data_IF_232680383544
#
_entry.id   IF_232680383544
#
_cell.length_a   1.000
_cell.length_b   1.000
_cell.length_c   1.000
_cell.angle_alpha   90.00
_cell.angle_beta   90.00
_cell.angle_gamma   90.00
#
_symmetry.space_group_name_H-M   'P 1'
#
loop_
_entity.id
_entity.type
_entity.pdbx_description
1 polymer ?
#
# COMPACT_ATOMS: atom_id res chain seq x y z
N UNK A 1 -3.54 -43.46 -59.60
CA UNK A 1 -2.60 -43.90 -59.79
C UNK A 1 -1.26 -43.15 -60.11
N UNK A 2 -0.49 -43.43 -58.86
CA UNK A 2 -0.07 -44.79 -58.47
C UNK A 2 0.75 -44.85 -56.82
N UNK A 3 0.52 -45.60 -56.54
CA UNK A 3 0.83 -46.16 -54.85
C UNK A 3 2.55 -46.40 -55.32
N UNK A 4 3.37 -46.25 -54.43
CA UNK A 4 4.37 -46.52 -54.18
C UNK A 4 4.80 -46.35 -52.42
N UNK A 5 4.63 -47.60 -51.87
CA UNK A 5 5.30 -47.83 -50.68
C UNK A 5 6.98 -48.52 -50.30
N UNK A 6 7.55 -48.21 -50.08
CA UNK A 6 8.33 -49.07 -49.44
C UNK A 6 9.99 -48.18 -49.02
N UNK A 7 10.90 -48.12 -48.09
CA UNK A 7 11.00 -49.68 -47.23
C UNK A 7 11.91 -48.52 -46.09
N UNK A 8 12.13 -49.08 -44.74
CA UNK A 8 12.94 -49.25 -43.84
C UNK A 8 14.00 -48.25 -43.81
N UNK A 9 14.12 -48.34 -41.95
CA UNK A 9 15.63 -47.48 -41.44
C UNK A 9 15.54 -47.03 -40.74
N UNK A 10 15.41 -47.72 -39.22
CA UNK A 10 15.42 -47.28 -37.86
C UNK A 10 17.50 -46.89 -37.31
N UNK A 11 17.45 -46.00 -36.96
CA UNK A 11 18.59 -45.65 -36.35
C UNK A 11 18.21 -44.71 -34.92
N UNK A 12 18.24 -45.23 -34.09
CA UNK A 12 17.34 -44.59 -32.86
C UNK A 12 18.93 -43.45 -32.64
N UNK A 13 19.00 -41.74 -32.13
CA UNK A 13 20.58 -41.09 -31.36
C UNK A 13 19.04 -40.86 -30.25
N UNK A 14 19.72 -40.74 -29.16
CA UNK A 14 19.12 -40.47 -27.64
C UNK A 14 20.23 -38.95 -27.23
N UNK A 15 19.81 -38.16 -26.88
CA UNK A 15 20.05 -37.15 -26.11
C UNK A 15 19.52 -37.51 -25.06
N UNK A 16 20.21 -37.63 -24.04
CA UNK A 16 20.40 -37.54 -22.70
C UNK A 16 20.04 -35.78 -22.28
N UNK A 17 19.24 -35.73 -21.58
CA UNK A 17 18.46 -34.87 -21.00
C UNK A 17 18.79 -35.03 -19.49
N UNK A 18 19.74 -34.18 -19.10
CA UNK A 18 20.39 -34.12 -17.64
C UNK A 18 18.87 -33.42 -16.33
N UNK A 19 18.31 -34.02 -16.40
CA UNK A 19 17.37 -34.16 -15.57
C UNK A 19 17.61 -32.84 -14.37
N UNK A 20 17.87 -31.46 -13.70
CA UNK A 20 17.88 -30.45 -12.98
C UNK A 20 16.65 -30.38 -12.00
N UNK A 21 16.59 -31.44 -10.77
CA UNK A 21 15.08 -31.52 -10.52
C UNK A 21 15.01 -30.00 -9.73
N UNK A 22 14.44 -29.28 -10.30
CA UNK A 22 13.56 -28.39 -9.78
C UNK A 22 12.59 -28.67 -8.79
N UNK A 23 13.02 -28.22 -7.02
CA UNK A 23 12.72 -28.42 -6.32
C UNK A 23 11.19 -27.54 -6.12
N UNK A 24 9.93 -28.41 -6.12
CA UNK A 24 8.75 -27.40 -6.12
C UNK A 24 8.67 -26.75 -4.82
N UNK A 25 8.95 -25.11 -5.09
CA UNK A 25 8.45 -23.53 -4.12
C UNK A 25 7.28 -24.74 -3.60
N UNK A 26 7.36 -25.17 -2.08
CA UNK A 26 5.89 -25.14 -1.38
C UNK A 26 5.39 -23.90 -1.28
N UNK A 27 4.40 -23.09 -2.20
CA UNK A 27 3.20 -22.65 -1.72
C UNK A 27 2.92 -23.01 -0.07
N UNK A 28 2.94 -22.31 0.55
CA UNK A 28 2.23 -22.88 1.82
C UNK A 28 1.12 -21.72 1.65
N UNK A 29 -0.34 -22.34 1.71
CA UNK A 29 -1.50 -21.07 1.50
C UNK A 29 -1.15 -20.22 2.73
N UNK A 30 -1.02 -18.72 2.34
CA UNK A 30 -1.22 -17.54 3.05
C UNK A 30 -2.77 -17.75 3.44
N UNK A 31 -2.59 -17.24 4.51
CA UNK A 31 -4.27 -17.40 4.91
C UNK A 31 -4.58 -16.28 4.21
N UNK A 32 -5.80 -15.55 3.95
CA UNK A 32 -6.38 -14.75 2.94
C UNK A 32 -6.03 -13.67 4.23
N UNK A 33 -5.18 -12.36 3.54
CA UNK A 33 -5.25 -11.33 4.70
C UNK A 33 -6.66 -10.42 4.42
N UNK A 34 -6.86 -9.68 5.64
CA UNK A 34 -8.21 -8.95 5.61
C UNK A 34 -8.09 -7.81 6.32
N UNK A 35 -8.07 -6.58 5.98
CA UNK A 35 -7.94 -5.08 6.31
C UNK A 35 -9.21 -4.94 7.31
N UNK A 36 -9.35 -4.96 8.63
CA UNK A 36 -9.90 -5.06 9.83
C UNK A 36 -10.58 -3.12 10.13
N UNK A 37 -11.84 -2.66 9.62
CA UNK A 37 -12.12 -1.22 10.05
C UNK A 37 -12.47 -1.07 11.55
N UNK A 38 -11.91 0.13 12.02
CA UNK A 38 -12.35 0.71 13.30
C UNK A 38 -13.71 0.84 13.13
N UNK A 39 -14.59 0.64 14.10
CA UNK A 39 -15.87 0.91 14.02
C UNK A 39 -16.27 1.71 15.59
N UNK A 40 -16.82 2.97 14.71
CA UNK A 40 -17.02 4.01 16.04
C UNK A 40 -18.06 3.42 17.19
N UNK A 41 -18.24 3.68 18.52
CA UNK A 41 -19.39 3.55 19.72
C UNK A 41 -21.01 3.82 18.77
N UNK A 42 -21.48 2.83 18.52
CA UNK A 42 -22.97 3.03 18.58
C UNK A 42 -23.90 4.11 18.87
N UNK A 43 -23.66 4.74 19.89
CA UNK A 43 -23.59 5.61 20.89
C UNK A 43 -23.70 7.23 19.83
N UNK A 44 -22.40 6.97 18.93
CA UNK A 44 -21.97 8.04 18.44
C UNK A 44 -22.83 8.35 17.45
N UNK A 45 -24.15 9.16 17.23
CA UNK A 45 -24.75 9.14 15.74
C UNK A 45 -24.50 10.52 15.04
N UNK A 46 -23.82 11.56 15.79
CA UNK A 46 -23.33 12.52 14.43
C UNK A 46 -22.34 11.96 13.44
N UNK A 47 -22.70 12.36 12.24
CA UNK A 47 -21.86 11.71 10.86
C UNK A 47 -20.39 12.50 11.19
N UNK A 48 -20.29 13.58 11.38
CA UNK A 48 -18.89 14.41 11.63
C UNK A 48 -17.97 14.21 12.66
N UNK A 49 -18.81 13.71 14.11
CA UNK A 49 -18.02 12.55 15.06
C UNK A 49 -17.63 11.91 14.88
N UNK A 50 -17.92 10.85 13.75
CA UNK A 50 -18.19 9.26 13.67
C UNK A 50 -17.02 9.51 12.32
N UNK A 51 -16.85 10.45 11.64
CA UNK A 51 -15.50 10.87 10.68
C UNK A 51 -14.23 11.18 11.72
N UNK A 52 -14.29 12.37 12.63
CA UNK A 52 -13.25 12.66 13.32
C UNK A 52 -12.52 10.74 14.09
N UNK A 53 -13.36 10.04 14.74
CA UNK A 53 -13.14 9.25 14.76
C UNK A 53 -12.51 7.92 13.91
N UNK A 54 -13.39 7.70 12.88
CA UNK A 54 -12.60 7.09 12.18
C UNK A 54 -11.32 7.12 11.64
N UNK A 55 -11.13 8.50 11.15
CA UNK A 55 -9.88 9.48 11.15
C UNK A 55 -8.32 8.97 11.75
N UNK A 56 -9.30 9.11 13.01
CA UNK A 56 -7.98 9.13 13.82
C UNK A 56 -7.59 7.58 14.73
N UNK A 57 -8.89 7.09 14.41
CA UNK A 57 -8.49 5.48 14.83
C UNK A 57 -8.34 4.15 13.66
N UNK A 58 -8.11 4.56 12.51
CA UNK A 58 -8.59 3.90 10.89
C UNK A 58 -7.52 2.42 11.39
N UNK A 59 -6.46 3.03 11.61
CA UNK A 59 -5.13 2.15 11.34
C UNK A 59 -5.05 1.26 12.89
N UNK A 60 -5.86 1.52 13.68
CA UNK A 60 -5.68 0.57 15.03
C UNK A 60 -5.30 -0.51 15.14
N UNK A 61 -6.03 -1.25 14.51
CA UNK A 61 -5.67 -3.17 14.25
C UNK A 61 -4.65 -3.53 13.19
N UNK A 62 -4.53 -2.01 12.36
CA UNK A 62 -3.55 -2.86 11.16
C UNK A 62 -2.02 -3.00 11.77
N UNK A 63 -1.33 -4.84 11.45
CA UNK A 63 -0.15 -4.97 11.80
C UNK A 63 0.91 -4.55 10.94
N UNK A 64 1.56 -3.26 11.13
CA UNK A 64 2.48 -2.55 10.35
C UNK A 64 3.80 -3.80 10.26
N UNK A 65 3.82 -4.68 11.00
CA UNK A 65 5.35 -5.21 10.80
C UNK A 65 5.12 -6.39 9.99
N UNK A 66 4.10 -6.55 9.18
CA UNK A 66 3.58 -7.59 8.20
C UNK A 66 3.44 -6.61 7.34
N UNK A 67 4.91 -6.85 6.37
CA UNK A 67 5.38 -6.09 5.30
C UNK A 67 4.58 -6.97 3.96
N UNK A 68 4.02 -8.09 3.92
CA UNK A 68 3.47 -8.48 2.81
C UNK A 68 2.10 -7.27 2.52
N UNK A 69 1.73 -6.90 3.58
CA UNK A 69 0.46 -6.13 3.37
C UNK A 69 0.93 -4.87 2.23
N UNK A 70 2.27 -4.74 1.64
CA UNK A 70 2.97 -3.95 0.93
C UNK A 70 2.65 -4.40 -0.60
N UNK A 71 2.59 -5.73 -0.79
CA UNK A 71 2.15 -6.67 -2.04
C UNK A 71 0.96 -6.86 -1.65
N UNK A 72 -0.06 -6.22 -1.17
CA UNK A 72 -1.92 -6.74 -1.19
C UNK A 72 -2.64 -5.13 -1.86
N UNK A 73 -2.23 -4.70 -3.10
CA UNK A 73 -3.07 -3.66 -3.53
C UNK A 73 -4.69 -3.94 -2.71
N UNK A 74 -5.26 -4.63 -3.02
CA UNK A 74 -6.51 -5.04 -2.89
C UNK A 74 -7.37 -4.82 -1.70
N UNK A 75 -6.35 -5.11 -0.43
CA UNK A 75 -5.81 -4.70 0.71
C UNK A 75 -5.37 -3.35 1.28
N UNK A 76 -4.52 -2.98 1.14
CA UNK A 76 -4.09 -2.25 1.82
C UNK A 76 -3.92 -0.65 1.14
N UNK A 77 -3.99 -0.52 0.02
CA UNK A 77 -4.05 0.52 -1.30
C UNK A 77 -5.45 0.81 -1.24
N UNK A 78 -6.42 -0.19 -1.25
CA UNK A 78 -7.46 0.29 -1.01
C UNK A 78 -8.73 0.80 0.30
N UNK A 79 -7.91 0.48 1.44
CA UNK A 79 -8.10 0.74 2.78
C UNK A 79 -7.02 1.87 2.88
N UNK A 80 -6.09 2.82 2.30
CA UNK A 80 -5.62 3.62 2.13
C UNK A 80 -6.24 5.22 1.53
N UNK A 81 -6.79 4.21 0.65
CA UNK A 81 -7.76 5.33 -0.78
C UNK A 81 -9.55 5.32 0.79
N UNK A 82 -9.83 4.48 0.98
CA UNK A 82 -11.13 4.67 2.42
C UNK A 82 -10.43 5.43 3.36
N UNK A 83 -9.44 5.64 3.94
CA UNK A 83 -8.41 6.51 5.04
C UNK A 83 -8.82 8.04 4.37
N UNK A 84 -8.18 8.38 3.15
CA UNK A 84 -8.24 10.08 2.74
C UNK A 84 -9.53 10.06 2.18
N UNK A 85 -10.55 9.23 1.85
CA UNK A 85 -12.30 9.78 1.64
C UNK A 85 -12.66 9.70 3.21
N UNK A 86 -11.96 10.13 4.00
CA UNK A 86 -12.94 10.42 5.27
C UNK A 86 -12.63 11.97 5.33
N UNK A 87 -11.27 12.48 4.72
CA UNK A 87 -10.77 13.95 5.57
C UNK A 87 -11.87 14.98 4.89
N UNK A 88 -12.58 15.06 4.00
CA UNK A 88 -13.92 15.90 3.79
C UNK A 88 -15.31 16.29 4.97
N UNK A 89 -15.01 14.80 5.55
CA UNK A 89 -16.47 14.40 6.17
C UNK A 89 -15.67 14.85 7.51
N UNK A 90 -14.30 15.06 7.64
CA UNK A 90 -13.44 15.71 9.52
C UNK A 90 -14.33 16.88 9.69
N UNK A 91 -14.66 17.07 11.25
CA UNK A 91 -15.05 18.47 11.34
C UNK A 91 -13.48 19.28 11.72
N UNK A 92 -12.20 19.02 11.35
CA UNK A 92 -10.99 20.14 11.54
C UNK A 92 -9.85 19.39 10.60
N UNK A 93 -9.19 19.90 10.08
CA UNK A 93 -7.25 19.56 9.70
C UNK A 93 -7.04 19.27 10.27
N UNK A 94 -6.59 19.50 12.03
CA UNK A 94 -6.41 18.52 12.75
C UNK A 94 -6.53 17.29 13.05
N UNK A 95 -7.98 17.09 13.14
CA UNK A 95 -7.83 15.81 13.02
C UNK A 95 -7.60 14.89 11.67
N UNK A 96 -7.37 15.29 10.64
CA UNK A 96 -6.35 14.80 9.95
C UNK A 96 -5.31 14.53 9.98
N UNK A 97 -4.74 15.63 10.65
CA UNK A 97 -3.37 15.67 10.66
C UNK A 97 -3.07 14.22 11.86
N UNK A 98 -3.70 14.47 12.95
CA UNK A 98 -3.75 13.36 13.84
C UNK A 98 -4.26 11.74 13.20
N UNK A 99 -4.50 12.18 12.45
CA UNK A 99 -5.13 10.87 12.04
C UNK A 99 -3.58 10.16 10.98
N UNK A 100 -3.36 11.31 10.27
CA UNK A 100 -2.11 10.62 9.58
C UNK A 100 -0.71 10.59 10.11
N UNK A 101 -0.49 11.45 11.34
CA UNK A 101 0.67 10.85 12.50
C UNK A 101 0.63 9.71 12.87
N UNK A 102 -0.65 9.30 13.43
CA UNK A 102 -0.94 8.12 14.13
C UNK A 102 -0.29 6.73 12.82
N UNK A 103 -0.92 7.32 11.49
CA UNK A 103 -0.42 5.97 10.44
C UNK A 103 0.59 5.97 10.44
N UNK A 104 1.76 6.94 10.22
CA UNK A 104 3.01 7.56 9.60
C UNK A 104 3.96 6.66 11.12
N UNK A 105 3.67 7.24 12.31
CA UNK A 105 4.16 6.73 13.74
C UNK A 105 4.11 5.45 13.73
N UNK A 106 3.54 4.64 13.40
CA UNK A 106 2.91 3.19 13.11
C UNK A 106 3.70 2.38 12.22
N UNK A 107 3.38 3.04 11.08
CA UNK A 107 4.22 2.50 9.76
C UNK A 107 5.86 3.08 10.30
N UNK A 108 5.99 3.47 10.56
CA UNK A 108 8.18 3.85 10.78
C UNK A 108 8.72 2.82 11.43
N UNK A 109 7.82 1.66 12.34
CA UNK A 109 8.20 0.72 12.44
C UNK A 109 8.97 -0.27 11.43
N UNK A 110 9.14 0.07 9.95
CA UNK A 110 9.11 -1.15 9.06
C UNK A 110 9.21 0.06 7.70
N UNK A 111 10.56 0.46 7.78
CA UNK A 111 11.25 1.24 6.25
C UNK A 111 9.90 1.26 5.07
N UNK A 112 9.88 -0.30 5.10
CA UNK A 112 9.19 -0.23 3.86
C UNK A 112 7.94 -0.06 3.81
N UNK A 113 7.14 -0.02 4.59
CA UNK A 113 5.80 0.07 4.91
C UNK A 113 5.63 1.53 4.90
N UNK A 114 6.39 2.03 5.55
CA UNK A 114 6.66 3.81 5.81
C UNK A 114 6.57 4.47 4.20
N UNK A 115 7.34 3.83 3.86
CA UNK A 115 8.16 4.25 2.18
C UNK A 115 6.44 4.51 1.19
N UNK A 116 6.08 3.15 1.48
CA UNK A 116 4.91 2.13 0.95
C UNK A 116 3.37 3.49 1.02
N UNK A 117 3.62 3.88 2.58
CA UNK A 117 2.40 4.93 2.51
C UNK A 117 2.85 6.21 2.32
N UNK A 118 3.73 6.73 2.51
CA UNK A 118 4.22 8.25 1.41
C UNK A 118 4.43 8.18 -0.19
N UNK A 119 4.41 6.88 -0.35
CA UNK A 119 4.18 6.97 -1.66
C UNK A 119 2.79 6.71 -2.42
N UNK A 120 1.62 6.08 -1.62
CA UNK A 120 0.65 6.20 -1.45
C UNK A 120 -0.19 7.41 -1.91
N UNK A 121 0.20 8.58 -0.67
CA UNK A 121 -0.40 9.60 -0.20
C UNK A 121 0.24 10.86 -1.40
N UNK A 122 1.25 10.47 -2.02
CA UNK A 122 2.17 11.23 -3.47
C UNK A 122 0.74 10.44 -4.62
N UNK A 123 1.08 9.59 -4.57
CA UNK A 123 -0.07 9.02 -6.14
C UNK A 123 -1.16 9.51 -5.70
N UNK A 124 -1.76 9.46 -4.96
CA UNK A 124 -3.34 10.26 -4.84
C UNK A 124 -3.70 11.19 -4.17
N UNK A 125 -2.85 12.19 -3.69
CA UNK A 125 -2.84 13.21 -3.26
C UNK A 125 -2.30 14.39 -4.37
N UNK A 126 -1.02 14.19 -4.85
CA UNK A 126 -0.26 14.89 -5.49
C UNK A 126 -0.19 15.26 -6.82
N UNK A 127 -0.77 13.60 -7.22
CA UNK A 127 -0.33 13.31 -8.81
C UNK A 127 -1.10 14.14 -10.58
N UNK A 128 -1.21 15.14 -10.81
CA UNK A 128 -1.87 16.19 -11.85
C UNK A 128 -2.95 15.02 -12.34
N UNK A 129 -3.34 13.64 -12.23
CA UNK A 129 -3.80 12.69 -12.67
C UNK A 129 -4.34 11.99 -12.07
N UNK A 130 -4.76 12.12 -10.48
CA UNK A 130 -5.43 11.59 -9.34
C UNK A 130 -6.55 12.50 -9.19
N UNK A 131 -7.33 11.61 -9.43
CA UNK A 131 -8.86 12.07 -9.30
C UNK A 131 -9.69 12.44 -7.65
N UNK A 132 -8.21 11.96 -7.08
CA UNK A 132 -7.94 12.75 -5.66
C UNK A 132 -7.65 13.54 -4.95
N UNK A 133 -6.65 14.43 -5.88
CA UNK A 133 -5.40 15.07 -5.94
C UNK A 133 -6.00 16.53 -4.96
N UNK A 134 -5.55 16.45 -3.64
CA UNK A 134 -5.75 17.68 -3.21
C UNK A 134 -4.11 17.89 -2.17
N UNK A 135 -3.64 19.15 -2.43
CA UNK A 135 -2.19 19.72 -1.57
C UNK A 135 -2.62 19.65 -0.78
N UNK A 136 -3.45 20.39 0.25
CA UNK A 136 -4.08 20.89 1.46
C UNK A 136 -3.94 19.45 2.02
N UNK A 137 -4.59 18.46 1.76
CA UNK A 137 -4.69 16.80 2.23
C UNK A 137 -2.84 16.02 2.51
N UNK A 138 -2.44 16.99 1.35
CA UNK A 138 -0.84 16.14 1.64
C UNK A 138 0.12 16.93 2.72
N UNK A 139 -0.66 18.07 2.83
CA UNK A 139 0.25 18.72 3.87
C UNK A 139 0.55 17.91 4.92
N UNK A 140 -0.05 17.06 6.07
CA UNK A 140 0.28 16.32 6.90
C UNK A 140 1.26 15.44 6.72
N UNK A 141 0.89 15.28 5.56
CA UNK A 141 2.19 13.35 5.35
C UNK A 141 3.40 14.40 4.84
N UNK A 142 4.05 15.42 4.20
CA UNK A 142 4.71 15.96 3.58
C UNK A 142 5.76 16.54 5.61
N UNK A 143 4.79 17.12 6.27
CA UNK A 143 4.90 17.81 7.53
C UNK A 143 5.62 16.48 8.40
N UNK A 144 5.18 15.60 8.10
CA UNK A 144 5.49 14.20 9.27
C UNK A 144 6.81 13.71 8.64
N UNK A 145 7.11 14.01 7.54
CA UNK A 145 8.22 13.22 6.86
C UNK A 145 9.42 14.51 6.98
N UNK A 146 9.26 15.36 6.77
CA UNK A 146 10.19 16.69 7.10
C UNK A 146 10.77 16.51 8.47
N UNK A 147 9.79 16.46 9.85
CA UNK A 147 9.74 16.58 11.20
C UNK A 147 10.65 14.89 11.32
N UNK A 148 10.17 14.19 10.56
CA UNK A 148 11.20 12.82 11.46
C UNK A 148 12.94 12.68 11.30
N UNK A 149 12.84 12.00 12.41
CA UNK A 149 14.46 11.99 12.64
C UNK A 149 14.57 10.39 11.70
N UNK A 150 14.04 9.88 11.56
CA UNK A 150 14.49 8.69 10.64
C UNK A 150 14.17 8.55 9.30
N UNK A 151 13.96 9.74 8.80
CA UNK A 151 13.98 9.74 7.42
C UNK A 151 15.23 10.88 6.75
N UNK A 152 16.10 9.94 6.26
CA UNK A 152 17.28 10.81 5.90
C UNK A 152 17.03 12.44 5.36
N UNK A 153 17.83 13.19 5.38
CA UNK A 153 17.85 14.57 5.40
C UNK A 153 17.66 14.79 3.58
N UNK A 154 18.46 13.89 2.87
CA UNK A 154 18.30 13.90 1.41
C UNK A 154 16.90 13.73 0.90
N UNK A 155 15.78 12.48 1.08
CA UNK A 155 14.44 12.57 1.38
C UNK A 155 13.63 13.35 1.70
N UNK A 156 14.04 14.29 2.37
CA UNK A 156 13.19 15.57 2.92
C UNK A 156 13.16 16.80 2.07
N UNK A 157 14.12 17.11 0.85
CA UNK A 157 14.20 17.95 0.03
C UNK A 157 12.84 18.49 -1.11
N UNK A 158 12.36 17.33 -1.42
CA UNK A 158 11.48 17.50 -2.10
C UNK A 158 10.03 17.73 -1.36
N UNK A 159 9.88 16.86 -0.19
CA UNK A 159 8.49 16.97 0.71
C UNK A 159 8.89 18.84 1.32
N UNK A 160 10.07 19.23 1.64
CA UNK A 160 10.31 20.51 1.81
C UNK A 160 9.35 21.74 0.63
N UNK A 161 10.39 21.25 -0.42
CA UNK A 161 9.75 22.32 -1.50
C UNK A 161 8.19 21.79 -1.62
N UNK A 162 7.61 20.90 -1.49
CA UNK A 162 6.42 20.89 -1.71
C UNK A 162 5.49 21.65 -0.62
N UNK A 163 5.56 21.65 0.45
CA UNK A 163 4.96 22.45 1.77
C UNK A 163 5.74 23.85 1.25
N UNK A 164 6.65 23.96 0.39
CA UNK A 164 7.24 25.85 0.35
C UNK A 164 5.96 26.71 -0.72
N UNK A 165 5.54 25.55 -1.56
CA UNK A 165 4.28 25.95 -2.64
C UNK A 165 2.89 25.65 -2.00
N UNK A 166 2.47 25.08 -0.84
CA UNK A 166 1.40 24.49 -0.58
C UNK A 166 0.59 25.70 0.49
#
# INVERSE_FOLDING_TARGET
MILVAGVAGCISKKEDKKEESAVPEVQTPAMPRNFERAVPPVMMTDPQERADYLVTHFWDKFNFRDTMYCHAPDITERAFVDFIALFPHTSSFSRISEGVNKLLDAAEVENVMYTYFCSKAEHYLYDPNSPMRNDEYLIPFLEHIVNSSKVMDVYKIRPRYQLDLA
#
